data_IF_664183876640
#
_entry.id   IF_664183876640
#
_cell.length_a   1.000
_cell.length_b   1.000
_cell.length_c   1.000
_cell.angle_alpha   90.00
_cell.angle_beta   90.00
_cell.angle_gamma   90.00
#
_symmetry.space_group_name_H-M   'P 1'
#
loop_
_entity.id
_entity.type
_entity.pdbx_description
1 polymer ?
#
# COMPACT_ATOMS: atom_id res chain seq x y z
N UNK A 1 -4.29 8.72 19.32
CA UNK A 1 -5.60 7.90 18.37
C UNK A 1 -6.96 8.52 18.33
N UNK A 2 -7.45 8.31 19.70
CA UNK A 2 -8.51 8.84 20.45
C UNK A 2 -8.61 10.46 20.38
N UNK A 3 -7.91 10.84 20.83
CA UNK A 3 -7.69 12.49 20.96
C UNK A 3 -7.92 13.11 19.51
N UNK A 4 -6.92 12.33 18.99
CA UNK A 4 -6.12 13.03 17.13
C UNK A 4 -7.78 12.63 16.64
N UNK A 5 -8.67 11.93 16.91
CA UNK A 5 -9.83 11.61 15.54
C UNK A 5 -10.93 13.09 16.38
N UNK A 6 -10.81 13.02 17.61
CA UNK A 6 -11.87 13.90 18.23
C UNK A 6 -11.27 15.50 17.99
N UNK A 7 -10.80 15.64 17.73
CA UNK A 7 -10.25 17.17 17.21
C UNK A 7 -10.47 17.08 15.74
N UNK A 8 -10.31 16.20 15.18
CA UNK A 8 -10.12 16.36 13.38
C UNK A 8 -11.89 15.94 12.92
N UNK A 9 -12.66 15.71 13.99
CA UNK A 9 -14.01 15.93 13.97
C UNK A 9 -14.88 16.61 14.17
N UNK A 10 -14.72 17.90 15.25
CA UNK A 10 -14.65 18.79 15.34
C UNK A 10 -14.29 19.88 14.38
N UNK A 11 -13.22 20.27 13.68
CA UNK A 11 -12.70 20.63 13.05
C UNK A 11 -13.64 20.51 11.53
N UNK A 12 -14.28 19.12 11.20
CA UNK A 12 -14.91 18.92 9.98
C UNK A 12 -16.01 18.97 9.97
N UNK A 13 -16.87 19.27 11.23
CA UNK A 13 -18.47 20.02 11.61
C UNK A 13 -17.93 21.34 11.48
N UNK A 14 -17.11 22.15 12.26
CA UNK A 14 -17.39 23.42 11.84
C UNK A 14 -17.18 23.91 10.31
N UNK A 15 -16.54 23.19 9.41
CA UNK A 15 -16.44 23.50 7.99
C UNK A 15 -17.76 23.29 7.24
N UNK A 16 -18.33 21.97 7.50
CA UNK A 16 -20.10 21.94 7.24
C UNK A 16 -20.85 23.03 7.37
N UNK A 17 -20.69 23.96 8.80
CA UNK A 17 -21.60 24.92 9.10
C UNK A 17 -21.22 26.32 8.26
N UNK A 18 -19.82 26.48 7.75
CA UNK A 18 -19.46 27.99 6.88
C UNK A 18 -20.03 27.82 5.57
N UNK A 19 -20.03 26.42 4.80
CA UNK A 19 -20.24 26.15 3.47
C UNK A 19 -21.85 26.53 3.01
N UNK A 20 -23.06 26.19 4.36
CA UNK A 20 -24.63 26.52 4.47
C UNK A 20 -24.98 28.06 4.19
N UNK A 21 -23.84 29.13 4.02
CA UNK A 21 -24.31 30.68 4.26
C UNK A 21 -23.64 31.41 2.47
N UNK A 22 -25.10 31.08 2.03
CA UNK A 22 -25.38 31.75 0.65
C UNK A 22 -24.70 32.78 0.62
N UNK A 23 -23.99 33.20 0.30
CA UNK A 23 -23.50 34.78 -0.23
C UNK A 23 -22.49 34.71 -1.62
N UNK A 24 -22.82 34.79 -2.46
CA UNK A 24 -22.39 34.76 -4.01
C UNK A 24 -21.13 35.85 -4.09
N UNK A 25 -19.98 35.23 -4.08
CA UNK A 25 -18.49 35.74 -3.89
C UNK A 25 -18.24 35.72 -5.79
N UNK A 26 -18.45 37.20 -5.71
CA UNK A 26 -17.66 37.41 -7.55
C UNK A 26 -16.23 37.01 -7.57
N UNK A 27 -15.19 36.81 -8.13
CA UNK A 27 -14.02 36.27 -8.43
C UNK A 27 -13.02 37.50 -8.77
N UNK A 28 -12.56 37.88 -7.61
CA UNK A 28 -11.25 38.94 -7.82
C UNK A 28 -10.42 39.68 -6.81
N UNK A 29 -9.17 39.54 -7.53
CA UNK A 29 -8.14 39.43 -6.53
C UNK A 29 -7.29 38.36 -5.36
N UNK A 30 -7.89 37.10 -5.65
CA UNK A 30 -7.27 36.55 -4.91
C UNK A 30 -6.07 35.69 -5.32
N UNK A 31 -6.54 35.41 -7.10
CA UNK A 31 -5.96 34.58 -7.48
C UNK A 31 -4.70 35.13 -8.37
N UNK A 32 -4.51 36.65 -8.13
CA UNK A 32 -3.63 37.73 -8.74
C UNK A 32 -2.53 37.42 -8.18
N UNK A 33 -2.83 37.85 -6.54
CA UNK A 33 -2.33 37.76 -5.03
C UNK A 33 -1.26 35.94 -5.09
N UNK A 34 -2.09 35.50 -5.61
CA UNK A 34 -1.06 33.65 -5.16
C UNK A 34 -0.52 33.49 -6.68
N UNK A 35 -0.34 33.92 -7.55
CA UNK A 35 0.28 34.18 -9.15
C UNK A 35 1.30 34.60 -8.62
N UNK A 36 1.15 35.85 -8.32
CA UNK A 36 2.78 36.44 -7.97
C UNK A 36 3.55 35.84 -6.67
N UNK A 37 3.55 35.21 -5.96
CA UNK A 37 3.87 34.58 -4.88
C UNK A 37 4.13 33.35 -5.58
N UNK A 38 3.55 32.33 -6.38
CA UNK A 38 4.36 31.21 -6.69
C UNK A 38 5.27 31.89 -7.88
N UNK A 39 5.13 33.07 -8.75
CA UNK A 39 6.09 32.85 -9.45
C UNK A 39 7.39 33.65 -8.99
N UNK A 40 7.41 33.82 -7.66
CA UNK A 40 8.73 33.81 -6.60
C UNK A 40 9.04 33.01 -6.05
N UNK A 41 8.40 31.95 -5.02
CA UNK A 41 8.98 31.38 -5.24
C UNK A 41 9.39 29.99 -6.18
N UNK A 42 9.20 30.19 -7.09
CA UNK A 42 9.47 29.35 -8.56
C UNK A 42 11.17 29.98 -8.78
N UNK A 43 11.33 31.28 -8.85
CA UNK A 43 12.46 32.31 -9.02
C UNK A 43 13.84 31.57 -7.90
N UNK A 44 13.14 31.43 -7.07
CA UNK A 44 14.23 31.41 -5.85
C UNK A 44 14.84 29.79 -5.54
N UNK A 45 13.85 28.63 -6.04
CA UNK A 45 14.05 27.32 -6.83
C UNK A 45 14.95 27.18 -7.56
N UNK A 46 14.87 28.11 -9.00
CA UNK A 46 15.46 27.88 -9.89
C UNK A 46 17.22 28.84 -9.56
N UNK A 47 17.28 29.59 -8.68
CA UNK A 47 18.36 30.10 -8.44
C UNK A 47 19.35 29.56 -7.47
N UNK A 48 18.75 28.33 -6.36
CA UNK A 48 19.00 27.23 -5.67
C UNK A 48 19.56 26.16 -5.92
N UNK A 49 18.80 26.23 -7.19
CA UNK A 49 19.18 24.81 -8.29
C UNK A 49 20.57 25.27 -8.71
N UNK A 50 20.88 26.69 -9.30
CA UNK A 50 21.86 26.76 -9.86
C UNK A 50 23.05 27.02 -8.91
N UNK A 51 22.72 27.74 -7.74
CA UNK A 51 24.53 27.54 -6.85
C UNK A 51 24.17 26.39 -6.60
N UNK A 52 23.47 25.19 -6.37
CA UNK A 52 24.14 23.99 -6.03
C UNK A 52 24.37 22.99 -6.65
N UNK A 53 24.29 23.43 -8.43
CA UNK A 53 25.27 22.97 -9.63
C UNK A 53 26.34 23.78 -9.54
N UNK A 54 26.67 24.54 -9.11
CA UNK A 54 28.12 25.18 -8.70
C UNK A 54 28.52 24.98 -7.90
N UNK A 55 28.09 24.36 -6.37
CA UNK A 55 28.70 24.03 -5.09
C UNK A 55 28.92 22.66 -5.80
N UNK A 56 28.32 21.98 -6.37
CA UNK A 56 28.31 20.47 -6.83
C UNK A 56 29.64 20.26 -7.69
N UNK A 57 29.82 20.98 -8.16
CA UNK A 57 30.94 21.35 -9.45
C UNK A 57 32.14 21.55 -8.66
N UNK A 58 32.35 22.56 -7.72
CA UNK A 58 33.49 22.73 -6.60
C UNK A 58 33.72 21.53 -5.45
N UNK A 59 32.80 20.78 -5.53
CA UNK A 59 32.75 19.61 -4.59
C UNK A 59 33.57 18.02 -5.10
N UNK A 60 33.19 18.34 -6.29
CA UNK A 60 33.92 17.24 -7.35
C UNK A 60 34.89 17.77 -7.91
N UNK A 61 35.63 18.69 -8.46
CA UNK A 61 37.01 19.00 -8.21
C UNK A 61 37.65 19.23 -6.78
N UNK A 62 37.18 19.10 -5.45
CA UNK A 62 37.96 19.01 -4.41
C UNK A 62 38.34 17.53 -4.13
N UNK A 63 37.26 16.55 -4.86
CA UNK A 63 37.10 15.16 -4.09
C UNK A 63 38.33 14.00 -5.27
N UNK A 64 38.67 14.75 -6.00
CA UNK A 64 40.04 14.20 -7.00
C UNK A 64 41.12 14.61 -6.50
N UNK A 65 41.62 15.26 -5.44
CA UNK A 65 42.58 15.60 -4.80
C UNK A 65 42.75 14.71 -3.51
N UNK A 66 41.81 14.04 -2.87
CA UNK A 66 41.82 13.00 -1.27
C UNK A 66 42.16 11.60 -1.89
N UNK A 67 41.91 11.05 -2.58
CA UNK A 67 41.56 9.45 -2.78
C UNK A 67 43.33 8.74 -2.52
N UNK A 68 43.24 9.00 -1.33
CA UNK A 68 44.25 7.89 -1.10
C UNK A 68 44.25 7.28 0.97
N UNK A 69 43.87 6.26 0.84
CA UNK A 69 44.00 5.82 2.32
C UNK A 69 42.77 4.78 2.73
N UNK A 70 42.70 3.54 2.57
CA UNK A 70 42.36 2.13 3.32
C UNK A 70 42.60 2.05 4.77
N UNK A 71 41.97 1.95 5.29
CA UNK A 71 41.84 0.64 6.85
C UNK A 71 40.83 0.09 6.92
N UNK A 72 40.21 -1.09 8.14
CA UNK A 72 39.42 -1.54 7.84
C UNK A 72 38.78 -1.83 9.79
N UNK A 73 37.37 -2.25 9.80
CA UNK A 73 37.05 -3.34 11.16
C UNK A 73 37.19 -2.53 12.44
N UNK A 74 36.51 -3.28 13.11
CA UNK A 74 34.79 -3.75 13.67
C UNK A 74 34.43 -3.58 15.13
N UNK A 75 33.05 -3.37 14.97
CA UNK A 75 32.18 -3.50 16.83
C UNK A 75 30.91 -3.72 16.62
N UNK A 76 30.67 -4.85 17.22
CA UNK A 76 29.32 -5.56 17.52
C UNK A 76 28.43 -4.37 18.49
N UNK A 77 27.21 -5.15 18.07
CA UNK A 77 25.89 -4.51 18.98
C UNK A 77 25.09 -6.21 18.68
N UNK A 78 24.25 -6.59 19.96
CA UNK A 78 23.91 -8.10 20.13
C UNK A 78 22.07 -7.79 19.57
N UNK A 79 21.84 -7.91 17.98
CA UNK A 79 20.53 -7.74 17.84
C UNK A 79 19.88 -8.95 18.19
N UNK A 80 18.43 -9.13 18.66
CA UNK A 80 17.12 -9.57 18.61
C UNK A 80 17.40 -10.25 17.05
N UNK A 81 17.88 -11.55 16.89
CA UNK A 81 17.30 -11.77 15.13
C UNK A 81 16.26 -11.61 14.85
N UNK A 82 16.10 -10.21 13.67
CA UNK A 82 15.04 -9.89 12.76
C UNK A 82 14.90 -11.55 12.55
N UNK A 83 13.62 -12.37 12.41
CA UNK A 83 13.41 -13.70 11.62
C UNK A 83 13.24 -13.51 10.11
N UNK A 84 13.98 -12.96 9.15
CA UNK A 84 14.39 -13.55 8.30
C UNK A 84 13.50 -14.41 7.86
N UNK A 85 11.88 -14.67 7.68
CA UNK A 85 11.62 -15.43 7.47
C UNK A 85 11.45 -16.37 6.13
N UNK A 86 12.63 -16.73 5.68
CA UNK A 86 12.65 -17.54 4.56
C UNK A 86 12.36 -18.83 4.98
N UNK A 87 11.10 -19.48 3.65
CA UNK A 87 10.48 -20.18 3.58
C UNK A 87 11.40 -21.44 2.71
N UNK A 88 12.45 -21.55 2.55
CA UNK A 88 13.57 -22.31 2.31
C UNK A 88 14.31 -23.60 3.04
N UNK A 89 14.70 -24.71 2.31
CA UNK A 89 14.91 -25.81 2.88
C UNK A 89 16.35 -25.68 3.59
N UNK A 90 16.52 -24.61 3.19
CA UNK A 90 18.32 -24.26 4.32
C UNK A 90 17.46 -24.06 5.62
N UNK A 91 16.40 -23.09 5.75
CA UNK A 91 15.68 -22.52 6.77
C UNK A 91 15.03 -24.12 7.67
N UNK A 92 14.02 -24.65 7.02
CA UNK A 92 13.98 -26.59 7.30
C UNK A 92 14.87 -27.17 8.03
N UNK A 93 16.34 -27.17 7.67
CA UNK A 93 17.24 -27.41 8.13
C UNK A 93 17.75 -27.49 9.03
N UNK A 94 17.88 -25.75 9.39
CA UNK A 94 18.40 -24.82 10.61
C UNK A 94 17.26 -25.53 12.16
N UNK A 95 16.13 -25.65 11.52
CA UNK A 95 15.48 -25.85 12.43
C UNK A 95 15.10 -27.03 13.38
N UNK A 96 15.34 -28.25 12.70
CA UNK A 96 15.75 -29.53 13.06
C UNK A 96 16.78 -30.07 13.57
N UNK A 97 16.30 -30.47 14.62
CA UNK A 97 18.08 -31.53 15.56
C UNK A 97 18.59 -32.13 14.86
N UNK A 98 20.04 -32.58 15.16
CA UNK A 98 20.21 -33.67 14.24
C UNK A 98 19.88 -34.25 15.05
N UNK A 99 19.31 -35.19 16.09
CA UNK A 99 18.99 -35.86 17.16
C UNK A 99 17.67 -36.11 16.15
N UNK A 100 16.04 -35.26 16.02
CA UNK A 100 15.38 -35.41 15.61
C UNK A 100 15.15 -36.04 14.24
N UNK A 101 16.19 -35.52 13.44
CA UNK A 101 17.05 -35.65 12.33
C UNK A 101 17.16 -37.39 11.73
N UNK A 102 17.92 -37.75 12.49
CA UNK A 102 18.93 -38.88 12.58
C UNK A 102 17.75 -40.01 12.98
N UNK A 103 17.03 -39.84 14.22
CA UNK A 103 15.76 -40.65 14.49
C UNK A 103 14.92 -40.92 13.70
N UNK A 104 14.32 -40.00 13.04
CA UNK A 104 13.36 -39.73 11.36
C UNK A 104 14.21 -40.58 10.69
N UNK A 105 15.03 -40.33 9.87
CA UNK A 105 16.25 -41.11 9.20
C UNK A 105 16.49 -42.27 9.36
N UNK A 106 17.31 -42.69 10.51
CA UNK A 106 16.96 -44.11 10.82
C UNK A 106 15.05 -45.27 10.62
N UNK A 107 14.21 -44.26 10.97
CA UNK A 107 12.81 -45.22 11.20
C UNK A 107 12.31 -45.30 9.43
N UNK A 108 13.25 -44.16 8.12
CA UNK A 108 12.83 -44.15 6.96
C UNK A 108 13.60 -45.28 6.26
N UNK A 109 15.20 -45.90 7.02
CA UNK A 109 16.40 -46.56 6.38
C UNK A 109 16.06 -48.27 6.64
N UNK A 110 16.01 -48.81 6.02
CA UNK A 110 16.32 -50.37 5.79
C UNK A 110 17.86 -50.57 6.32
N UNK A 111 18.79 -49.83 6.24
CA UNK A 111 20.12 -49.79 6.38
C UNK A 111 20.48 -48.82 7.63
N UNK A 112 21.59 -49.01 8.46
CA UNK A 112 22.63 -48.33 9.19
C UNK A 112 22.94 -47.33 8.68
N UNK A 113 22.59 -46.19 8.55
CA UNK A 113 23.22 -45.14 7.13
C UNK A 113 24.27 -44.69 8.29
N UNK A 114 25.64 -44.18 7.39
CA UNK A 114 27.05 -43.61 7.80
C UNK A 114 26.55 -42.11 8.36
N UNK A 115 26.86 -41.70 8.90
CA UNK A 115 26.53 -40.41 9.61
C UNK A 115 27.47 -39.19 8.82
N UNK A 116 27.43 -38.51 8.06
CA UNK A 116 28.18 -37.86 7.65
C UNK A 116 28.92 -36.79 8.77
N UNK A 117 29.52 -35.51 8.27
CA UNK A 117 30.85 -34.77 8.69
C UNK A 117 29.93 -33.47 9.83
N UNK A 118 28.55 -33.28 8.90
CA UNK A 118 27.66 -32.80 9.78
C UNK A 118 26.62 -33.49 10.94
N UNK A 119 27.09 -34.35 11.20
CA UNK A 119 26.59 -34.90 12.23
C UNK A 119 24.60 -35.79 11.65
N UNK A 120 24.43 -35.57 10.77
CA UNK A 120 23.30 -36.42 10.31
C UNK A 120 23.60 -37.38 9.53
N UNK A 121 22.75 -38.07 9.43
CA UNK A 121 22.88 -39.69 8.58
C UNK A 121 22.73 -39.60 7.13
N UNK A 122 23.51 -39.93 6.31
CA UNK A 122 23.78 -40.03 4.90
C UNK A 122 22.67 -40.29 4.54
N UNK A 123 21.99 -39.78 3.70
CA UNK A 123 20.91 -40.51 3.14
C UNK A 123 20.05 -40.07 1.60
N UNK A 124 19.57 -40.48 0.94
CA UNK A 124 19.40 -39.89 -0.77
C UNK A 124 18.47 -38.75 -0.47
N UNK A 125 18.69 -37.94 -1.55
CA UNK A 125 17.95 -36.43 -1.73
C UNK A 125 16.74 -36.70 -1.29
N UNK A 126 15.87 -37.40 -1.76
CA UNK A 126 14.09 -38.29 -1.44
C UNK A 126 13.85 -38.27 -0.66
N UNK A 127 14.99 -39.30 0.33
CA UNK A 127 14.42 -39.44 1.76
C UNK A 127 14.78 -38.24 2.82
N UNK A 128 15.55 -37.69 2.13
CA UNK A 128 16.05 -36.44 2.74
C UNK A 128 15.01 -35.10 2.65
N UNK A 129 14.52 -35.46 1.82
CA UNK A 129 13.28 -34.33 2.13
C UNK A 129 11.62 -35.32 2.53
N UNK A 130 11.63 -36.36 2.74
CA UNK A 130 10.78 -36.88 3.87
C UNK A 130 11.44 -36.99 4.97
N UNK A 131 12.88 -37.17 5.28
CA UNK A 131 12.67 -36.43 6.91
C UNK A 131 12.75 -35.25 7.46
N UNK A 132 12.93 -34.30 6.48
CA UNK A 132 12.82 -32.82 6.59
C UNK A 132 11.30 -32.55 7.35
N UNK A 133 10.15 -33.01 5.64
CA UNK A 133 8.59 -32.61 6.03
C UNK A 133 8.19 -33.81 7.31
N UNK A 134 8.72 -34.48 7.50
CA UNK A 134 8.08 -35.18 8.97
C UNK A 134 8.74 -34.55 10.74
N UNK A 135 10.03 -34.24 10.55
CA UNK A 135 10.65 -33.42 11.75
C UNK A 135 10.02 -32.01 11.74
N UNK A 136 9.79 -31.63 10.37
CA UNK A 136 8.76 -29.84 10.61
C UNK A 136 7.70 -30.59 11.24
N UNK A 137 6.92 -31.44 11.28
CA UNK A 137 5.80 -31.63 11.41
C UNK A 137 5.82 -31.80 13.14
N UNK A 138 6.84 -32.65 13.57
CA UNK A 138 7.38 -33.37 15.17
C UNK A 138 7.14 -31.61 16.17
N UNK A 139 8.28 -31.25 15.69
CA UNK A 139 8.66 -30.13 15.79
C UNK A 139 7.20 -28.74 16.07
N UNK A 140 6.46 -28.63 14.88
CA UNK A 140 5.49 -28.34 14.74
C UNK A 140 4.25 -28.29 16.17
N UNK A 141 4.21 -29.42 16.28
CA UNK A 141 3.30 -30.24 17.25
C UNK A 141 3.85 -30.65 18.69
N UNK A 142 5.12 -30.61 18.83
CA UNK A 142 5.91 -30.88 20.04
C UNK A 142 6.06 -29.03 20.49
N UNK A 143 6.78 -28.26 19.63
CA UNK A 143 7.23 -26.83 20.37
C UNK A 143 6.77 -26.45 19.76
N UNK A 144 5.08 -26.06 19.43
CA UNK A 144 4.18 -24.81 18.92
C UNK A 144 5.18 -24.12 17.94
N UNK A 145 6.57 -24.06 17.47
CA UNK A 145 7.10 -22.91 16.70
C UNK A 145 6.31 -22.97 15.55
N UNK A 146 6.49 -22.01 14.76
CA UNK A 146 6.40 -22.15 12.86
C UNK A 146 7.05 -22.84 12.50
N UNK A 147 6.81 -23.74 11.72
CA UNK A 147 8.20 -24.25 10.93
C UNK A 147 7.54 -23.88 9.39
N UNK A 148 8.75 -23.69 8.47
CA UNK A 148 8.50 -23.52 7.14
C UNK A 148 7.75 -23.96 6.22
N UNK A 149 7.58 -25.30 6.08
CA UNK A 149 6.23 -26.33 6.19
C UNK A 149 4.91 -25.49 6.54
N UNK A 150 4.91 -25.69 7.63
CA UNK A 150 3.22 -24.61 8.25
C UNK A 150 3.01 -23.40 7.66
N UNK A 151 3.79 -22.77 7.91
CA UNK A 151 3.85 -21.55 7.20
C UNK A 151 3.51 -21.43 5.46
N UNK A 152 4.47 -22.23 4.80
CA UNK A 152 4.36 -22.03 3.27
C UNK A 152 3.39 -22.75 2.81
N UNK A 153 2.36 -23.90 3.82
CA UNK A 153 1.27 -24.45 3.09
C UNK A 153 0.30 -23.42 3.53
N UNK A 154 0.05 -23.04 4.85
CA UNK A 154 -0.84 -21.98 5.04
C UNK A 154 -0.99 -20.71 4.00
N UNK A 155 0.01 -20.08 3.57
CA UNK A 155 0.77 -19.12 2.63
C UNK A 155 -0.05 -19.23 1.49
N UNK A 156 0.10 -20.66 0.50
CA UNK A 156 0.23 -21.53 -0.53
C UNK A 156 -1.47 -21.24 -0.84
N UNK A 157 -1.85 -22.29 0.21
CA UNK A 157 -3.65 -22.43 0.18
C UNK A 157 -4.44 -21.42 0.43
N UNK A 158 -3.93 -20.31 1.06
CA UNK A 158 -4.93 -19.30 1.59
C UNK A 158 -4.46 -18.39 0.09
N UNK A 159 -3.43 -18.08 -0.49
CA UNK A 159 -3.11 -17.54 -1.96
C UNK A 159 -4.12 -18.41 -3.32
N UNK A 160 -4.27 -19.72 -3.19
CA UNK A 160 -5.13 -20.38 -4.20
C UNK A 160 -6.35 -20.60 -3.81
N UNK A 161 -6.79 -20.42 -2.86
CA UNK A 161 -8.23 -21.11 -2.21
C UNK A 161 -8.86 -19.74 -2.06
N UNK A 162 -8.13 -18.90 -1.21
CA UNK A 162 -8.69 -17.32 -0.47
C UNK A 162 -9.93 -17.95 0.77
N UNK A 163 -9.59 -19.22 0.96
CA UNK A 163 -11.05 -19.57 2.31
C UNK A 163 -9.86 -19.71 3.29
N UNK A 164 -10.82 -18.69 4.38
CA UNK A 164 -10.74 -19.03 5.54
C UNK A 164 -10.96 -20.57 6.54
N UNK A 165 -12.00 -21.01 6.17
CA UNK A 165 -12.65 -22.31 6.13
C UNK A 165 -11.46 -23.24 5.75
N UNK A 166 -10.68 -23.37 4.51
CA UNK A 166 -9.59 -24.18 4.31
C UNK A 166 -8.36 -24.55 4.97
N UNK A 167 -7.86 -23.48 5.58
CA UNK A 167 -6.76 -22.88 6.10
C UNK A 167 -6.87 -23.34 7.61
N UNK A 168 -8.60 -23.12 8.25
CA UNK A 168 -9.47 -23.33 9.44
C UNK A 168 -8.81 -24.69 10.27
N UNK A 169 -9.35 -25.73 8.42
CA UNK A 169 -9.74 -27.45 8.34
C UNK A 169 -8.18 -27.73 8.51
N UNK A 170 -7.34 -27.83 8.10
CA UNK A 170 -5.85 -27.81 7.76
C UNK A 170 -4.96 -27.40 9.21
N UNK A 171 -5.05 -26.30 9.96
CA UNK A 171 -4.79 -26.00 10.97
C UNK A 171 -5.20 -27.06 12.02
N UNK A 172 -6.42 -27.21 12.08
CA UNK A 172 -6.82 -28.11 13.25
C UNK A 172 -6.77 -29.48 12.39
N UNK A 173 -5.84 -30.13 11.81
CA UNK A 173 -5.50 -31.19 11.53
C UNK A 173 -3.69 -31.21 12.11
N UNK A 174 -3.62 -29.89 12.23
CA UNK A 174 -1.90 -30.17 12.35
C UNK A 174 -1.16 -29.35 11.21
N UNK A 175 -1.44 -29.39 10.10
CA UNK A 175 -0.72 -29.12 8.74
C UNK A 175 -0.64 -28.18 8.27
N UNK A 176 -0.66 -26.88 9.41
CA UNK A 176 -0.44 -25.30 9.07
C UNK A 176 -0.48 -24.28 10.35
N UNK A 177 -0.03 -23.52 9.83
CA UNK A 177 -0.27 -22.43 11.03
C UNK A 177 -1.94 -21.90 11.01
N UNK A 178 -2.02 -21.11 11.85
CA UNK A 178 -3.35 -20.79 12.06
C UNK A 178 -3.67 -19.90 11.33
N UNK A 179 -5.00 -19.40 10.48
CA UNK A 179 -5.19 -18.16 9.65
C UNK A 179 -4.88 -16.84 10.30
N UNK A 180 -5.17 -16.28 11.64
CA UNK A 180 -4.71 -15.06 11.82
C UNK A 180 -3.08 -14.89 11.57
N UNK A 181 -2.16 -16.15 12.02
CA UNK A 181 -0.56 -16.47 12.25
C UNK A 181 -0.55 -16.10 10.88
N UNK A 182 -0.83 -16.48 9.77
CA UNK A 182 -0.59 -16.89 8.30
C UNK A 182 -0.81 -15.12 7.90
N UNK A 183 -2.29 -14.10 8.06
CA UNK A 183 -2.06 -13.09 7.60
C UNK A 183 -1.31 -12.30 8.47
N UNK A 184 -1.06 -12.35 9.43
CA UNK A 184 0.33 -11.12 9.96
C UNK A 184 1.24 -11.72 9.36
N UNK A 185 1.69 -13.33 8.78
CA UNK A 185 3.02 -13.50 8.15
C UNK A 185 3.13 -12.94 6.61
N UNK A 186 2.16 -12.77 5.92
CA UNK A 186 1.59 -11.70 5.04
C UNK A 186 1.72 -9.94 4.59
N UNK A 187 0.94 -9.66 6.12
CA UNK A 187 1.43 -8.43 6.49
C UNK A 187 3.09 -8.00 7.23
N UNK A 188 3.67 -8.76 7.38
CA UNK A 188 5.31 -8.57 7.68
C UNK A 188 6.05 -8.70 6.15
N UNK A 189 5.53 -9.72 5.63
CA UNK A 189 6.38 -9.78 4.21
C UNK A 189 5.97 -8.62 3.24
N UNK A 190 4.68 -8.10 3.49
CA UNK A 190 4.33 -6.76 2.58
C UNK A 190 4.83 -5.31 3.36
N UNK A 191 5.48 -5.51 4.70
CA UNK A 191 5.92 -4.52 4.89
C UNK A 191 7.66 -4.29 4.21
N UNK A 192 8.51 -5.82 4.28
CA UNK A 192 9.65 -6.06 3.62
C UNK A 192 9.83 -5.53 2.82
N UNK A 193 8.69 -5.63 1.29
CA UNK A 193 8.51 -4.85 0.33
C UNK A 193 8.42 -3.99 0.06
N UNK A 194 7.49 -3.41 1.40
CA UNK A 194 6.66 -1.78 1.56
C UNK A 194 8.55 -0.79 1.54
N UNK A 195 9.54 -1.76 2.45
CA UNK A 195 10.87 -1.36 2.87
C UNK A 195 11.75 -0.90 1.61
N UNK A 196 11.11 -1.74 0.51
CA UNK A 196 12.58 -1.99 -0.83
C UNK A 196 11.73 -1.00 -1.99
N UNK A 197 10.33 -0.75 -1.84
CA UNK A 197 9.21 0.27 -2.65
C UNK A 197 10.00 1.34 -2.78
N UNK A 198 10.31 2.39 -3.59
CA UNK A 198 10.53 4.01 -3.60
C UNK A 198 9.34 4.69 -2.71
N UNK A 199 10.03 5.64 -1.92
CA UNK A 199 8.87 6.21 -0.79
C UNK A 199 7.93 6.79 -1.53
N UNK A 200 6.38 6.59 -1.00
CA UNK A 200 5.57 7.25 -0.94
C UNK A 200 5.56 8.35 -1.71
N UNK A 201 4.62 8.28 -3.47
CA UNK A 201 5.28 9.74 -4.08
C UNK A 201 4.97 11.46 -3.14
N UNK A 202 6.38 12.20 -3.12
CA UNK A 202 6.64 13.06 -2.67
C UNK A 202 5.45 14.00 -2.38
N UNK A 203 5.12 14.45 -3.51
CA UNK A 203 3.30 14.94 -3.45
C UNK A 203 2.41 14.50 -2.75
N UNK A 204 2.58 13.53 -2.52
CA UNK A 204 1.52 12.86 -1.43
C UNK A 204 1.45 13.19 0.23
N UNK A 205 2.67 13.10 0.54
CA UNK A 205 3.16 13.52 1.93
C UNK A 205 3.38 14.99 1.99
N UNK A 206 3.64 15.33 1.07
CA UNK A 206 3.46 17.19 0.82
C UNK A 206 1.97 17.90 1.35
N UNK A 207 1.17 16.89 0.02
CA UNK A 207 -0.02 17.33 0.86
C UNK A 207 -1.06 17.13 2.17
N UNK A 208 -0.49 15.89 2.72
CA UNK A 208 -1.03 15.62 3.85
C UNK A 208 -0.16 16.71 4.92
N UNK A 209 0.96 17.05 4.93
CA UNK A 209 1.67 18.02 5.46
C UNK A 209 1.11 19.56 5.61
N UNK A 210 0.38 19.88 4.47
CA UNK A 210 -0.39 21.03 4.19
C UNK A 210 -2.02 20.84 5.08
N UNK A 211 -2.16 19.72 5.33
CA UNK A 211 -3.25 19.36 6.07
C UNK A 211 -3.31 19.58 7.72
N UNK A 212 -2.06 18.68 7.91
CA UNK A 212 -1.84 18.37 9.35
C UNK A 212 -1.34 19.70 10.17
N UNK A 213 -0.58 20.71 9.15
CA UNK A 213 0.08 22.36 9.72
C UNK A 213 -0.50 23.26 8.48
N UNK A 214 -1.41 23.40 8.43
CA UNK A 214 -2.42 24.60 7.55
C UNK A 214 -1.36 26.01 7.71
N UNK A 215 -0.98 26.21 9.06
CA UNK A 215 -0.73 27.33 9.81
C UNK A 215 0.69 27.28 9.33
N UNK A 216 1.60 26.82 9.32
CA UNK A 216 2.99 26.52 9.45
C UNK A 216 3.18 26.86 7.51
N UNK A 217 2.43 25.85 7.03
CA UNK A 217 2.72 25.79 5.33
C UNK A 217 2.09 26.97 4.59
N UNK A 218 0.97 27.52 5.19
CA UNK A 218 0.01 28.77 4.37
C UNK A 218 -0.04 29.88 5.69
N UNK A 219 1.02 30.16 6.06
CA UNK A 219 1.58 31.34 7.01
C UNK A 219 1.13 32.64 6.04
N UNK A 220 1.96 32.55 4.84
CA UNK A 220 1.68 33.83 3.83
C UNK A 220 0.13 33.96 2.79
N UNK A 221 -1.02 33.03 3.14
CA UNK A 221 -2.26 32.91 2.60
C UNK A 221 -3.08 33.63 4.00
N UNK A 222 -3.89 34.36 3.50
CA UNK A 222 -5.13 34.88 4.82
C UNK A 222 -5.25 33.54 6.22
N UNK A 223 -5.69 34.37 6.64
CA UNK A 223 -6.13 33.08 8.45
C UNK A 223 -7.31 32.61 8.11
N UNK A 224 -7.80 32.48 6.76
CA UNK A 224 -9.16 31.64 6.44
C UNK A 224 -9.09 30.55 5.56
N UNK A 225 -7.58 30.29 5.01
CA UNK A 225 -7.84 29.49 3.90
C UNK A 225 -7.78 27.87 4.77
N UNK A 226 -8.32 27.13 3.92
CA UNK A 226 -8.80 25.98 4.25
C UNK A 226 -7.89 25.31 3.20
N UNK A 227 -6.98 23.92 4.00
CA UNK A 227 -6.31 23.44 3.31
C UNK A 227 -6.80 22.46 1.58
N UNK A 228 -6.18 23.07 0.59
CA UNK A 228 -7.00 22.09 -0.45
C UNK A 228 -7.20 20.92 -0.93
N UNK A 229 -8.25 20.30 -1.39
CA UNK A 229 -8.38 18.76 -1.60
C UNK A 229 -7.22 18.22 -2.80
N UNK A 230 -6.88 17.14 -2.96
CA UNK A 230 -6.74 16.40 -3.84
C UNK A 230 -6.63 17.11 -5.19
N UNK A 231 -7.12 17.06 -5.83
CA UNK A 231 -7.67 17.69 -6.86
C UNK A 231 -7.33 19.22 -7.30
N UNK A 232 -7.62 20.54 -6.55
CA UNK A 232 -6.72 21.39 -6.45
C UNK A 232 -5.62 21.74 -6.69
N UNK A 233 -5.10 21.04 -5.30
CA UNK A 233 -3.84 20.39 -4.94
C UNK A 233 -2.70 20.25 -6.58
N UNK A 234 -3.20 19.12 -6.86
CA UNK A 234 -2.52 18.62 -8.04
C UNK A 234 -2.58 19.45 -8.73
N UNK A 235 -3.77 20.02 -9.24
CA UNK A 235 -3.80 21.44 -10.21
C UNK A 235 -2.80 22.48 -10.25
N UNK A 236 -2.93 22.90 -9.33
CA UNK A 236 -1.55 23.79 -8.40
C UNK A 236 0.04 23.44 -9.26
N UNK A 237 0.17 21.98 -9.10
CA UNK A 237 1.94 21.27 -8.70
C UNK A 237 1.59 21.47 -10.40
N UNK A 238 0.91 20.68 -11.64
CA UNK A 238 0.65 20.35 -12.80
C UNK A 238 0.91 21.44 -13.78
N UNK A 239 1.89 21.82 -14.23
CA UNK A 239 1.26 22.86 -15.18
C UNK A 239 0.58 22.44 -16.66
N UNK A 240 -0.36 23.69 -16.59
CA UNK A 240 -1.40 23.78 -17.58
C UNK A 240 -1.32 23.47 -19.04
N UNK A 241 -0.94 22.30 -19.09
CA UNK A 241 0.11 21.62 -20.34
C UNK A 241 -1.30 20.09 -21.12
N UNK A 242 -2.38 19.79 -20.13
CA UNK A 242 -3.24 18.86 -20.95
C UNK A 242 -3.95 19.33 -21.94
N UNK A 243 -4.22 19.03 -23.32
CA UNK A 243 -4.76 18.74 -24.18
C UNK A 243 -6.39 18.78 -23.73
N UNK A 244 -6.87 20.09 -24.67
CA UNK A 244 -8.51 19.91 -23.98
C UNK A 244 -9.54 18.62 -24.49
N UNK A 245 -9.84 17.95 -23.56
CA UNK A 245 -10.83 16.83 -23.75
C UNK A 245 -12.26 16.90 -24.77
N UNK A 246 -12.25 16.38 -25.61
CA UNK A 246 -13.31 16.36 -26.36
C UNK A 246 -14.70 15.58 -25.93
N UNK A 247 -15.86 15.79 -25.69
CA UNK A 247 -16.76 15.11 -24.56
C UNK A 247 -17.77 15.01 -25.47
N UNK A 248 -18.20 13.69 -26.35
CA UNK A 248 -19.40 13.19 -27.29
C UNK A 248 -19.98 12.35 -26.33
N UNK A 249 -21.66 12.35 -26.74
CA UNK A 249 -22.48 11.30 -26.05
C UNK A 249 -22.51 9.98 -27.52
N UNK A 250 -22.31 9.16 -27.02
CA UNK A 250 -22.84 8.16 -27.66
C UNK A 250 -24.61 7.37 -28.01
N UNK A 251 -24.42 6.55 -28.85
CA UNK A 251 -25.58 6.13 -29.03
C UNK A 251 -26.71 5.81 -27.73
N UNK A 252 -27.94 6.01 -27.79
CA UNK A 252 -28.67 5.91 -27.12
C UNK A 252 -29.29 4.41 -27.69
N UNK A 253 -29.04 3.36 -26.28
CA UNK A 253 -29.86 2.01 -26.37
C UNK A 253 -30.89 1.88 -25.91
N UNK A 254 -32.22 1.19 -26.59
CA UNK A 254 -33.84 1.05 -26.09
C UNK A 254 -34.09 0.10 -25.12
N UNK A 255 -32.70 -0.68 -24.90
CA UNK A 255 -33.02 -2.18 -23.72
C UNK A 255 -32.42 -1.79 -22.73
N UNK A 256 -32.82 -2.35 -21.62
CA UNK A 256 -31.87 -2.60 -20.55
C UNK A 256 -29.98 -2.62 -20.27
N UNK A 257 -29.13 -1.88 -20.03
CA UNK A 257 -28.03 -1.91 -19.91
C UNK A 257 -27.05 -2.91 -19.67
N UNK A 258 -27.82 -4.05 -18.88
CA UNK A 258 -27.10 -5.39 -18.41
C UNK A 258 -27.92 -6.25 -19.38
N UNK A 259 -28.57 -6.11 -20.57
CA UNK A 259 -28.53 -6.88 -21.71
C UNK A 259 -27.49 -7.18 -22.12
N UNK A 260 -27.26 -8.54 -22.26
CA UNK A 260 -25.62 -8.70 -23.03
C UNK A 260 -25.27 -8.10 -24.51
N UNK A 261 -26.61 -8.50 -25.29
CA UNK A 261 -26.27 -8.00 -26.48
C UNK A 261 -26.22 -6.34 -26.55
N UNK A 262 -26.75 -5.64 -25.70
CA UNK A 262 -26.67 -4.15 -25.73
C UNK A 262 -25.39 -4.04 -25.07
N UNK A 263 -24.83 -4.30 -24.32
CA UNK A 263 -23.24 -4.34 -23.75
C UNK A 263 -22.21 -4.74 -24.51
N UNK A 264 -22.27 -5.51 -25.81
CA UNK A 264 -21.74 -6.03 -26.63
C UNK A 264 -21.79 -5.07 -27.99
N UNK A 265 -22.94 -4.41 -28.26
CA UNK A 265 -23.32 -3.12 -28.74
C UNK A 265 -22.40 -2.09 -28.55
N UNK A 266 -22.58 -1.63 -27.52
CA UNK A 266 -21.85 -0.64 -26.83
C UNK A 266 -20.13 -0.56 -26.95
N UNK A 267 -19.86 -1.61 -26.05
CA UNK A 267 -18.50 -1.96 -26.46
C UNK A 267 -17.59 -2.22 -27.84
N UNK A 268 -18.34 -2.34 -29.34
CA UNK A 268 -18.21 -2.44 -30.47
C UNK A 268 -18.03 -1.15 -31.13
N UNK A 269 -19.38 -0.53 -30.51
CA UNK A 269 -19.69 1.33 -30.89
C UNK A 269 -18.16 1.46 -30.18
N UNK A 270 -17.60 1.54 -28.88
CA UNK A 270 -16.46 2.25 -28.44
C UNK A 270 -15.01 2.06 -29.45
N UNK A 271 -15.41 0.95 -29.86
CA UNK A 271 -14.29 0.30 -30.36
C UNK A 271 -13.71 0.49 -31.69
N UNK A 272 -15.34 0.85 -32.45
CA UNK A 272 -15.09 1.61 -33.83
C UNK A 272 -15.19 3.20 -33.79
N UNK A 273 -15.46 3.86 -32.67
CA UNK A 273 -15.10 4.97 -32.38
C UNK A 273 -13.23 5.42 -32.49
N UNK A 274 -13.08 4.74 -31.50
CA UNK A 274 -11.15 4.44 -31.14
C UNK A 274 -10.45 4.04 -32.53
N UNK A 275 -11.16 3.23 -33.39
CA UNK A 275 -10.44 2.87 -33.98
C UNK A 275 -10.71 4.14 -35.57
N UNK A 276 -11.67 4.76 -35.36
CA UNK A 276 -11.89 5.52 -36.52
C UNK A 276 -11.09 6.79 -36.15
N UNK A 277 -10.48 7.21 -34.39
CA UNK A 277 -10.12 7.98 -34.20
C UNK A 277 -8.13 7.67 -34.04
N UNK A 278 -7.74 6.58 -35.09
CA UNK A 278 -6.29 6.09 -34.95
C UNK A 278 -5.76 5.67 -33.39
N UNK A 279 -6.98 5.45 -32.77
CA UNK A 279 -6.60 4.85 -31.19
C UNK A 279 -6.43 3.55 -30.84
N UNK A 280 -4.45 3.08 -30.69
CA UNK A 280 -4.44 1.73 -30.80
C UNK A 280 -5.39 0.91 -29.63
N UNK A 281 -5.50 0.91 -28.81
CA UNK A 281 -6.57 1.05 -27.80
C UNK A 281 -7.68 1.54 -27.33
N UNK A 282 -8.80 0.70 -26.87
CA UNK A 282 -10.01 1.02 -26.22
C UNK A 282 -9.88 0.78 -25.10
N UNK A 283 -9.95 2.04 -24.08
CA UNK A 283 -10.30 1.89 -22.40
C UNK A 283 -11.81 1.88 -22.74
N UNK A 284 -12.14 0.87 -21.49
CA UNK A 284 -13.70 1.16 -20.90
C UNK A 284 -13.81 1.32 -20.29
N UNK A 285 -14.75 2.23 -19.14
CA UNK A 285 -15.06 1.94 -17.93
C UNK A 285 -16.63 2.11 -17.42
N UNK A 286 -16.05 1.12 -16.74
CA UNK A 286 -17.74 0.94 -16.31
C UNK A 286 -18.06 0.35 -15.19
N UNK A 287 -19.60 0.33 -14.67
CA UNK A 287 -20.15 -0.23 -13.68
C UNK A 287 -19.53 -1.49 -13.40
N UNK A 288 -19.84 -2.47 -12.18
CA UNK A 288 -19.19 -3.64 -11.86
C UNK A 288 -20.35 -4.41 -12.27
N UNK A 289 -21.48 -4.19 -12.58
CA UNK A 289 -22.23 -5.34 -13.09
C UNK A 289 -22.04 -5.38 -14.96
N UNK A 290 -21.87 -4.34 -15.12
CA UNK A 290 -21.84 -4.38 -16.70
C UNK A 290 -19.99 -4.82 -16.83
N UNK A 291 -18.96 -4.25 -16.15
CA UNK A 291 -17.37 -5.40 -16.20
C UNK A 291 -17.73 -6.72 -16.66
N UNK A 292 -18.17 -7.51 -15.18
CA UNK A 292 -18.53 -8.94 -15.37
C UNK A 292 -19.11 -9.25 -16.72
N UNK A 293 -19.89 -8.49 -17.40
CA UNK A 293 -20.78 -8.93 -19.15
C UNK A 293 -19.35 -8.89 -19.73
N UNK A 294 -18.43 -7.28 -19.46
CA UNK A 294 -17.86 -7.04 -20.65
C UNK A 294 -16.32 -8.13 -20.48
N UNK A 295 -16.43 -9.02 -19.54
CA UNK A 295 -14.87 -9.63 -19.42
C UNK A 295 -15.32 -10.88 -19.34
N UNK A 296 -16.87 -11.47 -19.48
CA UNK A 296 -17.32 -12.41 -20.39
C UNK A 296 -16.93 -12.23 -21.59
N UNK A 297 -17.22 -11.66 -22.38
CA UNK A 297 -17.51 -11.31 -23.53
C UNK A 297 -15.90 -11.31 -24.18
N UNK A 298 -14.56 -10.79 -23.65
CA UNK A 298 -13.29 -10.79 -23.38
C UNK A 298 -12.81 -12.20 -23.48
N UNK A 299 -13.19 -12.83 -22.17
CA UNK A 299 -12.79 -14.18 -22.08
C UNK A 299 -13.84 -15.37 -23.30
N UNK A 300 -14.94 -15.10 -23.52
CA UNK A 300 -15.26 -15.86 -24.99
C UNK A 300 -14.16 -15.50 -26.14
N UNK A 301 -14.16 -14.48 -26.65
CA UNK A 301 -13.67 -14.13 -27.84
C UNK A 301 -12.08 -13.30 -27.53
N UNK A 302 -10.95 -13.90 -27.54
CA UNK A 302 -10.29 -13.19 -27.01
C UNK A 302 -9.33 -12.19 -28.26
N UNK A 303 -9.08 -12.62 -29.27
CA UNK A 303 -8.82 -11.97 -30.54
C UNK A 303 -9.56 -10.73 -30.42
N UNK A 304 -10.78 -11.00 -30.80
CA UNK A 304 -12.00 -9.59 -31.09
C UNK A 304 -11.46 -8.57 -30.46
N UNK A 305 -11.26 -8.77 -28.72
CA UNK A 305 -11.12 -8.30 -27.61
C UNK A 305 -9.69 -7.55 -27.16
N UNK A 306 -9.20 -7.59 -28.21
CA UNK A 306 -7.30 -8.14 -28.09
C UNK A 306 -6.65 -6.63 -27.49
N UNK A 307 -7.91 -5.46 -28.37
CA UNK A 307 -7.33 -4.29 -27.76
C UNK A 307 -7.95 -3.23 -26.63
N UNK A 308 -9.00 -3.96 -26.33
CA UNK A 308 -9.97 -3.30 -25.08
C UNK A 308 -9.31 -3.53 -23.53
N UNK A 309 -8.96 -2.45 -23.30
CA UNK A 309 -8.62 -2.42 -21.92
C UNK A 309 -9.89 -1.72 -21.05
N UNK A 310 -10.22 -3.14 -20.41
CA UNK A 310 -11.49 -2.76 -19.84
C UNK A 310 -11.34 -2.38 -18.08
N UNK A 311 -11.79 -1.75 -17.88
CA UNK A 311 -11.86 -0.46 -16.33
C UNK A 311 -13.34 -0.54 -15.27
N UNK A 312 -12.95 -1.30 -13.67
CA UNK A 312 -14.36 -0.83 -13.21
C UNK A 312 -14.55 0.35 -13.28
N UNK A 313 -15.87 1.13 -12.22
CA UNK A 313 -15.81 2.44 -12.49
C UNK A 313 -15.27 3.19 -10.96
N UNK A 314 -14.97 4.39 -11.29
CA UNK A 314 -14.37 5.06 -10.19
C UNK A 314 -13.89 4.88 -8.70
N UNK A 315 -15.74 4.65 -8.84
CA UNK A 315 -16.35 4.51 -7.55
C UNK A 315 -16.66 2.87 -7.23
N UNK A 316 -16.68 2.30 -7.67
CA UNK A 316 -16.47 0.29 -7.71
C UNK A 316 -15.24 0.03 -6.90
N UNK A 317 -14.12 1.06 -7.55
CA UNK A 317 -12.32 0.91 -7.27
C UNK A 317 -12.48 0.88 -6.11
N UNK A 318 -12.37 2.47 -5.54
CA UNK A 318 -12.47 3.24 -4.45
C UNK A 318 -13.22 2.23 -2.85
N UNK A 319 -14.49 1.59 -3.67
CA UNK A 319 -15.30 1.24 -2.90
C UNK A 319 -14.24 -0.44 -2.26
N UNK A 320 -13.70 -1.28 -3.55
CA UNK A 320 -13.11 -2.75 -2.96
C UNK A 320 -11.80 -2.48 -2.35
N UNK A 321 -11.45 -1.70 -2.53
CA UNK A 321 -10.05 -1.24 -2.17
C UNK A 321 -10.31 -0.29 -0.72
N UNK A 322 -11.13 0.35 -0.39
CA UNK A 322 -11.85 0.39 0.90
C UNK A 322 -12.35 -0.55 2.18
N UNK A 323 -12.90 -1.46 0.87
CA UNK A 323 -13.34 -2.93 1.69
C UNK A 323 -12.46 -3.44 2.44
N UNK A 324 -11.06 -3.64 0.95
CA UNK A 324 -9.85 -4.41 1.20
C UNK A 324 -9.16 -3.90 2.67
N UNK A 325 -9.02 -2.23 2.94
CA UNK A 325 -8.55 -1.95 3.87
C UNK A 325 -8.90 -2.31 4.86
N UNK A 326 -10.39 -2.58 4.89
CA UNK A 326 -11.09 -2.96 6.29
C UNK A 326 -11.21 -4.12 6.41
N UNK A 327 -11.29 -4.73 5.87
CA UNK A 327 -10.61 -6.75 6.37
C UNK A 327 -9.19 -6.70 6.59
N UNK A 328 -8.61 -5.92 6.07
CA UNK A 328 -7.20 -6.36 6.26
C UNK A 328 -6.86 -5.54 8.00
N UNK A 329 -7.86 -4.39 7.85
CA UNK A 329 -7.59 -4.17 9.52
C UNK A 329 -8.77 -4.56 10.58
N UNK A 330 -9.27 -5.70 10.01
CA UNK A 330 -10.38 -6.17 10.94
C UNK A 330 -9.64 -6.68 11.96
N UNK A 331 -10.35 -6.73 13.30
CA UNK A 331 -9.55 -7.18 14.31
C UNK A 331 -8.75 -6.17 15.54
N UNK A 332 -8.18 -4.72 14.63
CA UNK A 332 -7.43 -4.19 14.85
C UNK A 332 -7.77 -3.46 16.16
N UNK A 333 -8.39 -2.88 16.61
CA UNK A 333 -9.21 -2.47 17.77
C UNK A 333 -9.75 -0.69 17.08
N UNK A 334 -9.72 -0.70 15.70
CA UNK A 334 -10.17 0.12 15.05
C UNK A 334 -11.56 0.37 15.32
N UNK A 335 -12.43 -0.49 15.17
CA UNK A 335 -13.69 -0.03 14.87
C UNK A 335 -13.68 0.68 16.22
N UNK A 336 -13.58 0.07 17.30
CA UNK A 336 -13.65 0.41 18.98
C UNK A 336 -12.81 1.85 18.74
N UNK A 337 -11.72 2.12 18.41
CA UNK A 337 -11.26 3.47 18.46
C UNK A 337 -12.50 4.33 17.71
N UNK A 338 -13.15 3.77 16.27
CA UNK A 338 -13.90 4.66 15.77
C UNK A 338 -15.42 4.93 16.48
N UNK A 339 -15.72 4.31 17.47
CA UNK A 339 -16.75 4.13 18.18
C UNK A 339 -16.65 5.22 19.28
N UNK A 340 -15.58 5.01 20.32
CA UNK A 340 -15.49 5.52 21.10
C UNK A 340 -14.96 7.07 20.77
N UNK A 341 -14.89 7.46 19.64
CA UNK A 341 -14.14 8.77 18.79
C UNK A 341 -15.58 9.46 18.28
N UNK A 342 -16.54 8.36 18.35
CA UNK A 342 -17.86 9.05 17.92
C UNK A 342 -17.79 9.53 16.45
N UNK A 343 -16.81 8.75 15.97
CA UNK A 343 -16.38 8.88 14.11
C UNK A 343 -18.17 8.05 13.37
N UNK A 344 -18.29 6.91 14.29
CA UNK A 344 -19.59 6.20 14.08
C UNK A 344 -20.33 5.44 15.27
N UNK A 345 -21.40 5.30 14.65
CA UNK A 345 -21.99 4.44 16.50
C UNK A 345 -22.06 2.96 15.54
N UNK A 346 -21.92 2.15 17.44
CA UNK A 346 -21.30 0.63 17.78
C UNK A 346 -22.22 -0.23 16.58
N UNK A 347 -23.35 0.25 15.87
CA UNK A 347 -24.28 -1.03 14.85
C UNK A 347 -23.70 -0.36 13.58
N UNK A 348 -22.78 0.28 13.23
CA UNK A 348 -22.44 0.96 11.60
C UNK A 348 -21.11 0.98 11.83
N UNK A 349 -20.50 0.84 12.78
CA UNK A 349 -18.85 0.19 12.50
C UNK A 349 -18.50 -0.88 11.95
N UNK A 350 -19.00 -2.40 11.96
CA UNK A 350 -19.03 -3.11 11.35
C UNK A 350 -19.64 -2.75 9.66
N UNK A 351 -20.46 -1.73 9.17
CA UNK A 351 -21.03 -1.69 7.53
C UNK A 351 -19.95 -0.52 7.28
N UNK A 352 -19.31 0.12 7.95
CA UNK A 352 -17.92 1.19 7.25
C UNK A 352 -17.15 -0.01 7.22
N UNK A 353 -16.79 -1.16 7.86
CA UNK A 353 -15.14 -1.84 7.75
C UNK A 353 -15.88 -2.86 6.68
N UNK A 354 -17.14 -2.95 6.71
CA UNK A 354 -17.46 -4.19 5.30
C UNK A 354 -17.59 -3.17 4.19
N UNK A 355 -17.62 -1.64 3.97
CA UNK A 355 -17.90 -0.89 2.79
C UNK A 355 -19.16 -1.07 2.71
N UNK A 356 -20.19 -1.66 3.20
CA UNK A 356 -21.79 -1.39 2.65
C UNK A 356 -22.34 -0.36 2.57
N UNK A 357 -21.73 0.71 3.15
CA UNK A 357 -21.84 2.55 3.14
C UNK A 357 -20.66 3.34 2.94
N UNK A 358 -20.76 3.52 1.12
CA UNK A 358 -19.55 4.28 0.77
C UNK A 358 -19.33 5.67 1.11
N UNK A 359 -19.94 6.56 1.56
CA UNK A 359 -19.73 7.56 1.98
C UNK A 359 -19.46 7.75 3.93
N UNK A 360 -20.18 7.10 4.30
CA UNK A 360 -19.54 6.57 5.79
C UNK A 360 -18.14 6.11 6.30
N UNK A 361 -17.63 5.05 4.95
CA UNK A 361 -17.08 4.33 4.71
C UNK A 361 -15.28 5.25 4.52
N UNK A 362 -16.26 6.09 3.48
CA UNK A 362 -14.71 6.84 2.89
C UNK A 362 -14.55 7.65 3.89
N UNK A 363 -15.61 8.70 4.57
CA UNK A 363 -15.25 9.58 5.68
C UNK A 363 -13.96 9.06 6.86
N UNK A 364 -14.87 7.97 7.29
CA UNK A 364 -14.66 7.09 8.69
C UNK A 364 -12.61 6.40 8.24
N UNK A 365 -12.60 6.48 6.96
CA UNK A 365 -11.21 5.79 6.82
C UNK A 365 -10.45 6.85 6.59
N UNK A 366 -10.57 8.12 5.73
CA UNK A 366 -10.12 9.55 5.90
C UNK A 366 -9.53 10.19 6.93
N UNK A 367 -10.82 10.13 8.03
CA UNK A 367 -10.07 10.35 9.38
C UNK A 367 -9.44 9.52 9.93
N UNK A 368 -9.32 8.28 9.73
CA UNK A 368 -8.66 7.49 10.68
C UNK A 368 -6.81 7.42 9.76
N UNK A 369 -6.68 7.91 8.33
CA UNK A 369 -5.81 7.93 8.20
C UNK A 369 -5.08 8.91 8.25
N UNK A 370 -6.09 10.16 8.03
CA UNK A 370 -5.30 11.59 9.08
C UNK A 370 -4.80 11.40 10.64
N UNK A 371 -5.54 10.79 11.13
CA UNK A 371 -4.97 10.75 12.27
C UNK A 371 -3.76 10.00 13.02
N UNK A 372 -3.31 8.81 11.92
CA UNK A 372 -2.66 7.83 11.74
C UNK A 372 -1.28 9.00 11.20
N UNK A 373 -1.69 9.32 10.34
CA UNK A 373 -0.61 10.63 9.76
C UNK A 373 0.41 11.40 10.42
N UNK A 374 -0.89 11.95 11.13
CA UNK A 374 -0.64 13.10 12.65
C UNK A 374 0.37 12.40 13.97
N UNK A 375 -0.18 11.37 14.01
CA UNK A 375 0.47 10.53 15.32
C UNK A 375 2.18 9.65 14.78
N UNK A 376 2.24 9.51 13.36
CA UNK A 376 3.29 9.07 12.92
C UNK A 376 4.06 10.35 12.76
N UNK A 377 3.64 11.59 12.14
CA UNK A 377 4.43 12.90 12.53
C UNK A 377 4.82 13.18 13.41
N UNK A 378 4.24 13.06 14.41
CA UNK A 378 4.25 13.50 16.00
C UNK A 378 5.30 12.41 16.25
N UNK A 379 5.21 11.22 16.00
CA UNK A 379 6.49 10.62 16.16
C UNK A 379 8.35 10.91 15.55
N UNK A 380 7.81 10.62 14.39
CA UNK A 380 8.98 11.60 13.79
C UNK A 380 9.59 12.63 14.29
N UNK A 381 8.94 13.72 14.55
CA UNK A 381 9.41 15.42 14.94
C UNK A 381 9.90 14.57 16.20
N UNK A 382 9.75 14.11 17.22
CA UNK A 382 10.46 13.50 18.59
C UNK A 382 11.06 13.12 18.72
N UNK A 383 11.36 12.12 17.78
CA UNK A 383 12.68 11.27 16.80
C UNK A 383 13.85 12.13 16.67
N UNK A 384 13.63 13.22 15.67
CA UNK A 384 14.31 14.13 15.28
C UNK A 384 14.88 15.11 16.45
N UNK A 385 14.29 15.30 17.19
CA UNK A 385 14.51 15.94 18.50
C UNK A 385 15.73 15.50 19.71
N UNK A 386 15.67 14.10 19.41
CA UNK A 386 15.95 13.06 20.61
C UNK A 386 17.34 12.69 19.97
N UNK A 387 17.85 12.52 18.20
CA UNK A 387 18.80 12.05 17.74
C UNK A 387 20.06 13.53 17.45
N UNK A 388 19.25 14.84 17.93
CA UNK A 388 19.90 15.94 17.08
C UNK A 388 19.94 15.97 15.46
N UNK A 389 19.02 15.28 14.54
CA UNK A 389 19.29 15.42 13.53
C UNK A 389 19.11 16.69 12.71
N UNK A 390 19.98 17.57 12.52
CA UNK A 390 19.70 18.62 11.56
C UNK A 390 18.41 18.20 11.10
N UNK A 391 17.70 19.53 10.42
CA UNK A 391 16.56 19.71 9.57
C UNK A 391 17.18 19.68 7.93
N UNK A 392 18.48 19.86 8.10
CA UNK A 392 19.65 20.15 6.51
C UNK A 392 19.71 18.61 6.15
N UNK A 393 19.49 17.62 6.98
CA UNK A 393 19.94 15.98 6.92
C UNK A 393 18.37 15.41 6.29
N UNK A 394 17.25 16.44 6.12
CA UNK A 394 16.10 15.41 5.95
C UNK A 394 16.31 16.49 4.17
N UNK A 395 16.51 17.50 4.06
CA UNK A 395 16.38 17.83 2.42
C UNK A 395 17.01 17.11 1.91
N UNK A 396 18.02 16.15 1.77
CA UNK A 396 18.71 15.59 1.06
C UNK A 396 18.09 14.03 0.92
N UNK A 397 17.48 13.66 1.98
CA UNK A 397 16.61 12.47 1.53
C UNK A 397 15.12 12.89 0.97
N UNK A 398 14.34 13.80 1.05
CA UNK A 398 13.80 14.33 0.60
C UNK A 398 13.55 14.32 -0.70
N UNK A 399 14.95 14.53 -1.47
CA UNK A 399 14.98 15.55 -3.14
C UNK A 399 16.00 14.00 -3.48
N UNK A 400 16.76 12.88 -2.91
CA UNK A 400 17.65 11.72 -3.10
C UNK A 400 16.85 10.57 -3.22
N UNK A 401 15.53 10.31 -2.53
CA UNK A 401 14.74 8.91 -1.90
C UNK A 401 13.76 8.98 -3.55
#
# INVERSE_FOLDING_TARGET
MLTKLKELKETAQEAEYEEESDDEVTPDDTIVSSYNTAKRIRMGLQNQRKAEKQALKAAREARSSSASGSQQMPGGETEYPSMQLEISYLEASRRVSCNLYNHLAWLITDAFPEVGDDGRVKVSPKQHEQVLNLAQDVCQTVAGIPTPKHIGTALHILKETRSKATVTLLNRFGNCISYQDAQRYITTMAKSVDEQTEPLDHLSILWHLVHICPTVFLEDLKPSCTAPTWSPFQAFLIPDATPATVISDGPFFPKSPMDPDVVEQSVQYCMDVSGKQGQEFTIITCDQAIYEVVLGLQKKNPQKYAKLILRMGGFHIAEHFLKAIGHLMQASGIEDIMVEADVCLHGTANKIISGKDYYAMLRAHTMVHAAMFALHWEAFTRWLIIEEKDLECISVLAING
#
